data_IF_803134457714
#
_entry.id   IF_803134457714
#
_cell.length_a   1.000
_cell.length_b   1.000
_cell.length_c   1.000
_cell.angle_alpha   90.00
_cell.angle_beta   90.00
_cell.angle_gamma   90.00
#
_symmetry.space_group_name_H-M   'P 1'
#
loop_
_entity.id
_entity.type
_entity.pdbx_description
1 polymer ?
#
# COMPACT_ATOMS: atom_id res chain seq x y z
N UNK A 1 -9.79 -19.55 13.31
CA UNK A 1 -9.66 -19.25 12.30
C UNK A 1 -8.73 -18.47 11.98
N UNK A 2 -7.86 -17.64 12.30
CA UNK A 2 -6.95 -16.92 11.48
C UNK A 2 -6.14 -17.56 11.11
N UNK A 3 -5.21 -18.70 12.38
CA UNK A 3 -4.09 -19.28 11.14
C UNK A 3 -4.79 -20.90 10.79
N UNK A 4 -6.22 -21.39 10.44
CA UNK A 4 -6.90 -21.76 9.06
C UNK A 4 -6.84 -21.12 8.00
N UNK A 5 -7.45 -19.93 7.84
CA UNK A 5 -6.89 -19.24 6.59
C UNK A 5 -5.80 -19.42 6.08
N UNK A 6 -4.86 -19.28 6.72
CA UNK A 6 -3.25 -19.27 6.12
C UNK A 6 -2.52 -20.51 5.77
N UNK A 7 -3.37 -21.49 6.81
CA UNK A 7 -2.72 -22.73 6.58
C UNK A 7 -3.54 -23.23 4.87
N UNK A 8 -4.77 -22.52 4.85
CA UNK A 8 -5.39 -22.89 3.92
C UNK A 8 -4.51 -22.41 2.75
N UNK A 9 -3.89 -21.22 2.52
CA UNK A 9 -3.44 -20.45 1.49
C UNK A 9 -1.99 -20.56 1.13
N UNK A 10 -1.60 -21.80 2.52
CA UNK A 10 -0.38 -21.78 2.50
C UNK A 10 -0.28 -23.39 1.41
N UNK A 11 -1.47 -24.12 1.64
CA UNK A 11 -1.20 -25.32 1.16
C UNK A 11 -1.82 -24.77 -0.13
N UNK A 12 -2.52 -23.96 -0.67
CA UNK A 12 -3.31 -23.69 -2.28
C UNK A 12 -1.90 -23.37 -2.67
N UNK A 13 -0.66 -22.53 -1.89
CA UNK A 13 0.59 -22.44 -2.76
C UNK A 13 1.25 -23.72 -3.00
N UNK A 14 1.09 -24.67 -2.49
CA UNK A 14 1.85 -26.15 -2.89
C UNK A 14 0.99 -26.85 -3.86
N UNK A 15 0.14 -26.14 -4.87
CA UNK A 15 -0.75 -27.26 -5.87
C UNK A 15 -0.66 -26.12 -6.68
N UNK A 16 -0.92 -26.75 -8.10
CA UNK A 16 -0.61 -25.68 -9.30
C UNK A 16 -2.13 -25.28 -9.23
N UNK A 17 -2.37 -24.08 -9.16
CA UNK A 17 -3.83 -22.90 -8.79
C UNK A 17 -4.35 -22.50 -10.25
N UNK A 18 -5.33 -23.42 -10.24
CA UNK A 18 -6.40 -23.38 -11.41
C UNK A 18 -7.05 -22.11 -11.84
N UNK A 19 -7.22 -21.19 -10.50
CA UNK A 19 -7.86 -19.64 -10.44
C UNK A 19 -7.02 -19.01 -9.28
N UNK A 20 -6.65 -17.53 -10.40
CA UNK A 20 -6.00 -16.64 -9.18
C UNK A 20 -6.91 -16.52 -8.02
N UNK A 21 -6.47 -16.26 -7.23
CA UNK A 21 -6.66 -16.14 -5.53
C UNK A 21 -5.99 -15.02 -4.98
N UNK A 22 -6.92 -14.23 -4.18
CA UNK A 22 -6.51 -13.14 -3.14
C UNK A 22 -6.19 -13.75 -1.58
N UNK A 23 -5.22 -12.87 -0.83
CA UNK A 23 -5.15 -13.29 -0.06
C UNK A 23 -4.93 -11.57 0.56
N UNK A 24 -6.25 -10.84 1.14
CA UNK A 24 -6.41 -9.42 2.00
C UNK A 24 -6.28 -9.55 3.11
N UNK A 25 -5.45 -9.18 3.97
CA UNK A 25 -5.59 -8.79 5.45
C UNK A 25 -5.83 -7.37 5.78
N UNK A 26 -6.93 -7.09 5.87
CA UNK A 26 -6.83 -5.97 6.38
C UNK A 26 -6.78 -5.64 8.08
N UNK A 27 -5.46 -4.31 8.44
CA UNK A 27 -5.14 -3.92 9.71
C UNK A 27 -4.02 -5.74 10.02
N UNK A 28 -3.00 -5.51 9.40
CA UNK A 28 -2.16 -6.52 9.23
C UNK A 28 -1.09 -6.92 10.08
N UNK A 29 -0.94 -5.91 11.08
CA UNK A 29 -0.55 -6.13 12.23
C UNK A 29 -1.46 -6.87 13.37
N UNK A 30 -2.27 -6.77 13.32
CA UNK A 30 -3.34 -6.65 14.75
C UNK A 30 -3.52 -8.57 14.22
N UNK A 31 -3.93 -8.98 13.10
CA UNK A 31 -4.04 -10.25 12.54
C UNK A 31 -2.46 -10.92 12.65
N UNK A 32 -1.87 -10.98 13.33
CA UNK A 32 -0.07 -11.50 13.26
C UNK A 32 -0.26 -12.73 12.74
N UNK A 33 -0.08 -12.76 12.21
CA UNK A 33 0.06 -14.73 11.36
C UNK A 33 1.74 -14.81 10.97
N UNK A 34 2.22 -16.29 11.41
CA UNK A 34 3.65 -16.64 11.81
C UNK A 34 4.47 -16.81 10.02
N UNK A 35 5.36 -16.32 9.81
CA UNK A 35 5.91 -16.69 8.55
C UNK A 35 4.97 -16.04 7.23
N UNK A 36 4.67 -14.93 7.50
CA UNK A 36 3.55 -14.13 6.65
C UNK A 36 4.27 -13.60 5.16
N UNK A 37 5.40 -13.29 5.59
CA UNK A 37 6.54 -12.94 4.62
C UNK A 37 6.32 -14.01 3.27
N UNK A 38 6.06 -15.26 3.63
CA UNK A 38 6.14 -16.44 2.44
C UNK A 38 5.19 -16.04 1.75
N UNK A 39 3.82 -15.74 1.98
CA UNK A 39 2.66 -15.45 1.40
C UNK A 39 3.19 -14.44 -0.22
N UNK A 40 3.81 -13.46 0.38
CA UNK A 40 3.55 -12.29 -1.29
C UNK A 40 5.11 -12.78 -1.96
N UNK A 41 6.06 -13.59 -1.07
CA UNK A 41 7.49 -14.24 -1.78
C UNK A 41 7.16 -15.55 -3.00
N UNK A 42 6.43 -16.26 -2.34
CA UNK A 42 6.05 -17.44 -3.15
C UNK A 42 4.65 -17.27 -3.85
N UNK A 43 3.63 -16.81 -3.78
CA UNK A 43 2.26 -16.51 -3.77
C UNK A 43 2.15 -17.08 -5.43
N UNK A 44 2.96 -15.42 -6.22
CA UNK A 44 3.09 -15.43 -7.71
C UNK A 44 2.78 -16.18 -8.77
N UNK A 45 4.12 -17.53 -8.07
CA UNK A 45 4.29 -18.55 -9.14
C UNK A 45 2.70 -19.19 -9.03
N UNK A 46 1.93 -19.08 -7.42
CA UNK A 46 0.54 -19.77 -7.44
C UNK A 46 -0.59 -19.19 -8.00
N UNK A 47 -0.41 -18.07 -8.61
CA UNK A 47 -1.44 -17.20 -8.92
C UNK A 47 -2.50 -16.81 -7.60
N UNK A 48 -1.66 -16.13 -6.62
CA UNK A 48 -1.75 -15.77 -5.36
C UNK A 48 -1.16 -14.66 -4.87
N UNK A 49 -2.21 -13.50 -5.44
CA UNK A 49 -1.84 -12.20 -4.67
C UNK A 49 -1.81 -11.63 -3.55
N UNK A 50 -1.42 -11.26 -2.67
CA UNK A 50 -0.98 -10.93 -1.26
C UNK A 50 -1.24 -9.09 -1.27
N UNK A 51 -2.44 -8.68 -0.13
CA UNK A 51 -3.02 -7.39 -0.21
C UNK A 51 -2.65 -7.41 1.39
N UNK A 52 -1.88 -6.69 1.61
CA UNK A 52 -1.45 -6.45 3.19
C UNK A 52 -1.89 -4.72 3.42
N UNK A 53 -2.56 -4.44 3.76
CA UNK A 53 -3.06 -3.12 4.79
C UNK A 53 -2.68 -2.78 6.12
N UNK A 54 -2.04 -1.26 6.79
CA UNK A 54 -1.53 -1.24 8.06
C UNK A 54 -1.95 0.35 7.82
N UNK A 55 -2.11 0.70 9.14
CA UNK A 55 -1.83 2.47 9.64
C UNK A 55 -1.03 2.94 9.42
N UNK A 56 0.21 1.91 10.06
CA UNK A 56 1.34 2.86 10.60
C UNK A 56 2.71 1.36 10.04
N UNK A 57 3.13 1.85 9.33
CA UNK A 57 4.51 1.06 9.51
C UNK A 57 5.37 0.67 11.35
N UNK A 58 5.32 1.59 11.71
CA UNK A 58 5.89 1.34 13.62
C UNK A 58 4.94 -0.31 13.99
N UNK A 59 3.39 -0.14 13.50
CA UNK A 59 3.01 -1.36 14.27
C UNK A 59 3.36 -2.21 13.96
N UNK A 60 3.46 -2.70 12.00
CA UNK A 60 4.10 -3.99 11.84
C UNK A 60 5.38 -4.13 12.10
N UNK A 61 5.98 -3.32 12.40
CA UNK A 61 7.46 -3.39 13.29
C UNK A 61 7.63 -4.11 14.28
N UNK A 62 6.66 -3.24 15.15
CA UNK A 62 6.08 -4.02 16.73
C UNK A 62 5.44 -5.69 16.18
N UNK A 63 4.63 -5.90 15.58
CA UNK A 63 4.22 -6.93 15.56
C UNK A 63 4.96 -8.38 14.83
N UNK A 64 5.90 -7.71 13.90
CA UNK A 64 6.51 -8.93 13.10
C UNK A 64 7.63 -9.26 13.14
N UNK A 65 8.60 -7.54 14.13
CA UNK A 65 9.45 -7.05 14.09
C UNK A 65 10.26 -6.50 13.12
N UNK A 66 11.73 -5.77 12.72
CA UNK A 66 12.30 -5.21 11.73
C UNK A 66 12.62 -5.50 10.53
N UNK A 67 13.16 -6.91 10.76
CA UNK A 67 13.73 -7.38 9.50
C UNK A 67 12.73 -8.18 9.16
N UNK A 68 11.40 -8.49 9.73
CA UNK A 68 10.45 -9.22 8.88
C UNK A 68 9.00 -8.32 8.22
N UNK A 69 9.18 -6.70 8.89
CA UNK A 69 8.88 -6.01 8.49
C UNK A 69 9.06 -5.67 6.75
N UNK A 70 10.52 -4.83 7.19
CA UNK A 70 11.55 -4.62 5.75
C UNK A 70 11.39 -5.83 4.83
N UNK A 71 11.28 -7.40 4.77
CA UNK A 71 10.96 -8.44 3.79
C UNK A 71 9.63 -7.93 3.52
N UNK A 72 8.42 -7.89 4.15
CA UNK A 72 7.03 -7.47 3.89
C UNK A 72 6.76 -6.52 2.99
N UNK A 73 7.38 -5.28 3.67
CA UNK A 73 7.64 -4.17 2.84
C UNK A 73 8.25 -3.86 1.08
N UNK A 74 9.30 -4.72 1.39
CA UNK A 74 10.15 -5.09 0.03
C UNK A 74 9.17 -6.05 -1.02
N UNK A 75 8.46 -6.71 -0.47
CA UNK A 75 8.04 -8.06 -1.41
C UNK A 75 6.83 -7.20 -1.88
N UNK A 76 6.16 -6.23 -1.08
CA UNK A 76 5.08 -6.16 -2.05
C UNK A 76 5.76 -4.70 -2.79
N UNK A 77 5.26 -4.99 -4.18
CA UNK A 77 5.97 -4.36 -5.64
C UNK A 77 4.89 -3.02 -5.79
N UNK A 78 3.66 -3.26 -5.13
CA UNK A 78 2.55 -2.23 -5.96
C UNK A 78 1.80 -1.34 -4.31
N UNK A 79 1.95 -0.30 -4.26
CA UNK A 79 1.89 0.33 -2.75
C UNK A 79 1.02 1.72 -2.84
N UNK A 80 0.12 1.74 -2.12
CA UNK A 80 -0.89 2.64 -1.55
C UNK A 80 -0.63 3.34 -0.83
N UNK A 81 -0.34 4.68 -0.65
CA UNK A 81 -0.44 5.68 0.45
C UNK A 81 -1.20 6.48 0.56
N UNK A 82 -2.25 6.47 1.97
CA UNK A 82 -3.00 7.60 2.50
C UNK A 82 -2.35 8.60 3.31
N UNK A 83 -3.10 9.44 4.10
CA UNK A 83 -2.59 10.09 5.18
C UNK A 83 -1.92 8.99 6.17
N UNK A 84 -0.75 9.26 6.92
CA UNK A 84 0.03 9.02 7.58
C UNK A 84 -0.11 9.60 8.89
N UNK A 85 0.12 10.00 10.25
CA UNK A 85 0.19 10.36 11.63
C UNK A 85 1.31 10.44 11.70
N UNK A 86 2.30 9.72 11.82
CA UNK A 86 4.08 9.23 11.96
C UNK A 86 5.08 10.27 11.31
N UNK A 87 5.65 11.03 11.59
CA UNK A 87 6.96 11.79 10.34
C UNK A 87 7.63 10.89 10.32
N UNK A 88 7.91 9.80 10.76
CA UNK A 88 8.94 8.88 11.03
C UNK A 88 8.58 8.02 9.88
N UNK A 89 6.86 7.38 9.50
CA UNK A 89 6.79 7.22 8.73
C UNK A 89 6.37 7.72 7.01
N UNK A 90 6.05 8.73 7.54
CA UNK A 90 5.91 9.83 6.04
C UNK A 90 7.09 10.46 5.34
N UNK A 91 9.09 10.19 6.61
CA UNK A 91 10.03 10.23 5.81
C UNK A 91 10.58 8.97 4.91
N UNK A 92 10.19 7.34 5.45
CA UNK A 92 10.41 6.66 4.69
C UNK A 92 9.53 6.64 3.52
N UNK A 93 7.99 7.07 3.83
CA UNK A 93 7.73 7.17 2.36
C UNK A 93 8.15 7.69 1.21
N UNK A 94 8.49 9.20 1.58
CA UNK A 94 9.06 10.01 0.98
C UNK A 94 10.36 9.66 -0.05
N UNK A 95 11.26 8.89 1.10
CA UNK A 95 12.17 8.37 0.36
C UNK A 95 11.59 7.26 -0.58
N UNK A 96 11.04 6.44 -0.67
CA UNK A 96 10.40 5.35 -1.58
C UNK A 96 10.09 6.21 -3.13
N UNK A 97 9.59 7.44 -3.27
CA UNK A 97 9.40 8.02 -4.26
C UNK A 97 10.48 8.90 -4.98
N UNK A 98 11.83 8.62 -3.86
CA UNK A 98 13.17 9.09 -4.57
C UNK A 98 13.28 10.84 -3.99
N UNK A 99 14.05 11.07 -5.46
CA UNK A 99 14.25 13.02 -5.85
C UNK A 99 14.55 13.09 -7.36
N UNK A 100 14.40 14.24 -7.38
CA UNK A 100 14.05 15.02 -8.87
C UNK A 100 14.89 16.18 -8.72
N UNK A 101 16.16 16.57 -9.82
CA UNK A 101 16.10 17.50 -10.17
C UNK A 101 15.28 18.62 -10.32
N UNK A 102 15.47 19.72 -9.46
CA UNK A 102 14.69 20.94 -10.15
C UNK A 102 15.99 21.86 -10.58
N UNK A 103 15.47 22.80 -11.48
CA UNK A 103 16.38 23.92 -12.24
C UNK A 103 15.42 24.81 -11.98
N UNK A 104 16.00 26.18 -10.98
CA UNK A 104 15.70 27.23 -10.73
C UNK A 104 16.53 28.48 -11.30
N UNK A 105 16.12 29.25 -12.43
CA UNK A 105 16.59 30.36 -12.58
C UNK A 105 16.29 31.16 -11.80
N UNK A 106 17.72 31.58 -11.22
CA UNK A 106 17.49 32.94 -10.36
C UNK A 106 17.81 34.71 -11.16
N UNK A 107 17.05 35.49 -11.89
CA UNK A 107 17.42 36.49 -12.21
C UNK A 107 17.88 37.57 -11.46
N UNK A 108 18.87 37.87 -11.22
CA UNK A 108 19.34 39.52 -10.69
C UNK A 108 19.58 40.70 -11.39
N UNK A 109 18.56 41.41 -10.98
CA UNK A 109 19.01 42.81 -11.57
C UNK A 109 20.29 43.77 -10.64
N UNK A 110 20.88 44.09 -10.82
CA UNK A 110 22.32 44.85 -10.63
C UNK A 110 22.23 46.21 -11.70
N UNK A 111 21.62 47.28 -10.36
CA UNK A 111 21.49 48.85 -10.68
C UNK A 111 22.88 48.82 -9.97
N UNK A 112 23.83 49.49 -10.77
CA UNK A 112 24.84 49.83 -10.51
C UNK A 112 25.24 51.29 -11.33
N UNK A 113 25.17 52.23 -10.76
CA UNK A 113 26.02 53.36 -11.28
C UNK A 113 24.58 55.05 -10.81
N UNK A 114 25.32 55.90 -10.69
CA UNK A 114 25.00 56.79 -9.96
C UNK A 114 24.51 58.08 -11.65
N UNK A 115 24.35 57.25 -12.41
CA UNK A 115 23.56 58.05 -14.12
C UNK A 115 22.50 57.19 -14.59
N UNK A 116 21.61 57.33 -14.62
CA UNK A 116 20.26 56.88 -15.02
C UNK A 116 20.48 56.20 -16.97
N UNK A 117 21.60 55.96 -17.26
CA UNK A 117 21.41 55.27 -18.59
C UNK A 117 22.35 54.30 -18.74
N UNK A 118 22.38 53.30 -18.17
CA UNK A 118 23.34 52.44 -18.31
C UNK A 118 21.64 51.25 -17.86
N UNK A 119 21.75 50.16 -19.33
CA UNK A 119 20.87 49.55 -19.16
C UNK A 119 20.83 48.02 -17.96
N UNK A 120 20.21 48.17 -17.02
CA UNK A 120 20.04 47.02 -16.35
C UNK A 120 21.11 45.90 -16.53
N UNK A 121 21.82 45.23 -16.13
CA UNK A 121 22.60 44.25 -16.46
C UNK A 121 21.81 42.80 -15.78
N UNK A 122 21.10 41.91 -17.11
CA UNK A 122 20.52 40.87 -15.93
C UNK A 122 21.17 39.68 -15.90
N UNK A 123 21.64 39.67 -15.06
CA UNK A 123 22.43 38.04 -14.96
C UNK A 123 21.52 36.82 -14.46
N UNK A 124 21.33 36.13 -15.68
CA UNK A 124 20.68 34.54 -15.06
C UNK A 124 21.67 34.05 -14.78
N UNK A 125 21.40 33.12 -12.99
CA UNK A 125 22.40 32.03 -12.62
C UNK A 125 21.13 30.61 -12.81
N UNK A 126 21.64 29.80 -13.15
CA UNK A 126 20.61 28.27 -13.14
C UNK A 126 21.30 27.65 -12.18
N UNK A 127 20.47 27.29 -11.24
CA UNK A 127 20.76 26.45 -10.14
C UNK A 127 20.19 25.34 -9.71
N UNK A 128 20.94 24.39 -10.03
CA UNK A 128 19.94 22.50 -10.11
C UNK A 128 20.19 22.78 -8.64
N UNK A 129 18.79 21.92 -8.13
CA UNK A 129 18.29 21.71 -6.61
C UNK A 129 17.81 20.36 -6.42
N UNK A 130 18.32 19.10 -5.99
CA UNK A 130 17.77 18.29 -5.86
C UNK A 130 16.81 18.22 -4.78
N UNK A 131 15.63 17.67 -5.11
CA UNK A 131 14.32 17.43 -4.12
C UNK A 131 13.48 16.62 -4.05
N UNK A 132 12.86 16.11 -2.97
CA UNK A 132 11.94 15.06 -3.13
C UNK A 132 11.19 14.69 -3.67
N UNK A 133 11.03 14.15 -4.96
CA UNK A 133 9.34 14.07 -5.76
C UNK A 133 7.73 14.12 -4.69
N UNK A 134 7.85 13.43 -3.44
CA UNK A 134 6.77 13.82 -2.11
C UNK A 134 7.54 14.22 -1.67
N UNK A 135 7.49 15.42 -0.97
CA UNK A 135 7.86 15.66 0.62
C UNK A 135 6.85 15.06 1.72
N UNK A 136 7.89 14.62 3.09
CA UNK A 136 7.40 14.25 3.61
C UNK A 136 6.34 14.80 4.45
N UNK A 137 5.86 16.19 4.37
CA UNK A 137 4.81 17.10 4.68
C UNK A 137 3.54 16.71 4.16
N UNK A 138 3.93 16.27 2.63
CA UNK A 138 2.50 16.10 1.72
C UNK A 138 1.68 14.45 2.63
N UNK A 139 2.52 13.70 2.64
CA UNK A 139 1.66 12.19 3.46
C UNK A 139 1.02 12.85 4.28
N UNK A 140 1.69 13.66 5.22
CA UNK A 140 1.19 14.22 6.78
C UNK A 140 -0.32 14.99 6.61
N UNK A 141 -0.41 15.75 5.37
CA UNK A 141 -1.61 16.40 4.93
C UNK A 141 -2.05 16.09 3.84
N UNK A 142 -2.13 15.38 3.45
CA UNK A 142 -2.99 14.04 2.49
C UNK A 142 -5.11 14.35 2.86
N UNK A 143 -6.06 14.91 2.33
CA UNK A 143 -7.11 14.66 2.29
C UNK A 143 -7.53 13.22 1.69
N UNK A 144 -8.80 13.46 2.53
CA UNK A 144 -10.01 11.86 2.41
C UNK A 144 -9.67 11.71 0.70
N UNK A 145 -9.31 10.53 0.36
CA UNK A 145 -9.64 9.78 -0.76
C UNK A 145 -8.25 9.97 -1.40
N UNK A 146 -7.65 10.98 -0.89
CA UNK A 146 -6.00 11.13 -2.11
C UNK A 146 -4.95 10.37 -1.19
N UNK A 147 -4.43 9.70 -2.63
CA UNK A 147 -3.54 8.92 -2.10
C UNK A 147 -2.33 8.88 -3.43
N UNK A 148 -0.86 8.55 -2.54
CA UNK A 148 0.19 8.65 -3.28
C UNK A 148 0.65 7.04 -3.46
N UNK A 149 1.38 6.61 -4.66
CA UNK A 149 1.74 5.22 -4.56
C UNK A 149 2.55 5.05 -5.90
N UNK A 150 3.24 3.89 -6.00
CA UNK A 150 4.13 3.12 -6.84
C UNK A 150 3.68 1.84 -7.15
N UNK A 151 2.96 1.76 -8.85
CA UNK A 151 2.38 0.72 -9.30
C UNK A 151 3.64 0.11 -10.09
N UNK A 152 3.46 -1.18 -9.92
CA UNK A 152 4.95 -1.96 -10.78
C UNK A 152 4.01 -2.95 -11.82
N UNK A 153 4.52 -2.90 -13.01
CA UNK A 153 3.71 -3.09 -14.43
C UNK A 153 2.66 -2.31 -14.65
N UNK A 154 2.95 -0.75 -14.26
CA UNK A 154 1.72 0.31 -14.70
C UNK A 154 2.59 1.01 -15.80
N UNK A 155 1.63 1.56 -16.71
CA UNK A 155 2.11 2.56 -17.30
C UNK A 155 2.59 4.02 -16.45
N UNK A 156 2.18 4.47 -15.68
CA UNK A 156 2.81 5.29 -14.55
C UNK A 156 2.83 4.63 -13.50
N UNK A 157 4.47 4.38 -12.86
CA UNK A 157 4.91 4.06 -11.70
C UNK A 157 4.63 4.71 -10.61
N UNK A 158 4.48 5.87 -10.54
CA UNK A 158 4.68 6.79 -9.43
C UNK A 158 3.22 7.30 -9.50
N UNK A 159 2.41 7.59 -8.93
CA UNK A 159 0.88 8.59 -8.82
C UNK A 159 0.76 9.43 -7.77
N UNK A 160 -0.25 10.29 -7.12
CA UNK A 160 -0.71 11.00 -6.58
C UNK A 160 -2.02 11.48 -6.99
N UNK A 161 -2.97 10.81 -6.64
CA UNK A 161 -4.43 10.95 -7.08
C UNK A 161 -5.28 11.27 -6.13
N UNK A 162 -6.39 12.21 -6.13
CA UNK A 162 -7.67 11.53 -5.23
C UNK A 162 -8.51 10.31 -5.85
N UNK A 163 -8.97 9.69 -5.11
CA UNK A 163 -10.27 8.38 -5.69
C UNK A 163 -11.40 9.25 -5.42
N UNK A 164 -12.31 8.66 -6.33
CA UNK A 164 -13.57 9.22 -5.68
C UNK A 164 -14.76 7.80 -4.89
N UNK A 165 -15.37 8.53 -4.03
CA UNK A 165 -15.82 7.13 -3.67
C UNK A 165 -16.70 6.68 -4.67
N UNK A 166 -17.13 5.53 -5.37
CA UNK A 166 -18.00 5.25 -5.91
C UNK A 166 -19.04 5.14 -4.83
N UNK A 167 -20.40 5.19 -6.03
CA UNK A 167 -21.50 4.88 -5.54
C UNK A 167 -21.97 3.26 -5.02
N UNK A 168 -22.29 2.95 -3.92
CA UNK A 168 -22.24 1.96 -3.61
C UNK A 168 -23.88 1.80 -4.27
N UNK A 169 -23.34 0.82 -5.00
CA UNK A 169 -24.46 -0.30 -5.31
C UNK A 169 -25.58 -0.54 -4.59
N UNK A 170 -26.63 -0.18 -4.42
CA UNK A 170 -27.81 -0.34 -3.53
C UNK A 170 -27.85 -2.67 -3.08
N UNK A 171 -27.11 -2.39 -1.62
CA UNK A 171 -27.10 -3.76 -1.38
C UNK A 171 -28.82 -4.34 -1.55
N UNK A 172 -28.15 -5.29 -2.72
CA UNK A 172 -29.16 -6.74 -3.04
C UNK A 172 -29.20 -6.94 -1.32
N UNK A 173 -29.77 -7.09 -0.64
CA UNK A 173 -30.14 -7.68 0.53
C UNK A 173 -29.89 -9.46 0.07
N UNK A 174 -28.27 -9.80 0.89
CA UNK A 174 -27.74 -10.96 0.89
C UNK A 174 -29.09 -12.09 1.22
N UNK A 175 -29.39 -12.79 0.05
CA UNK A 175 -30.41 -13.46 0.09
C UNK A 175 -30.22 -14.47 1.44
N UNK A 176 -30.85 -14.61 2.70
CA UNK A 176 -30.92 -15.20 3.71
C UNK A 176 -30.71 -16.35 3.66
N UNK A 177 -29.40 -17.46 3.73
CA UNK A 177 -29.67 -18.88 3.17
C UNK A 177 -31.07 -19.37 4.28
N UNK A 178 -31.40 -20.19 3.31
CA UNK A 178 -32.78 -20.26 3.90
C UNK A 178 -32.70 -21.58 5.43
N UNK A 179 -33.72 -20.34 6.54
CA UNK A 179 -33.18 -20.80 7.75
C UNK A 179 -33.85 -22.05 8.04
N UNK A 180 -34.01 -23.19 7.72
CA UNK A 180 -34.25 -24.23 7.43
C UNK A 180 -32.92 -25.59 8.03
N UNK A 181 -31.89 -24.94 7.26
CA UNK A 181 -30.71 -25.55 7.45
C UNK A 181 -29.82 -25.87 8.40
N UNK A 182 -30.50 -25.13 9.29
CA UNK A 182 -28.98 -25.37 11.21
C UNK A 182 -30.34 -25.57 12.44
N UNK A 183 -29.97 -26.41 12.52
CA UNK A 183 -31.24 -26.44 14.20
C UNK A 183 -30.38 -25.87 15.04
N UNK A 184 -28.79 -25.35 14.89
CA UNK A 184 -28.32 -25.34 16.33
C UNK A 184 -26.96 -24.93 15.91
N UNK A 185 -26.06 -24.22 16.87
CA UNK A 185 -25.18 -23.43 16.54
C UNK A 185 -23.67 -24.58 15.77
N UNK A 186 -24.20 -25.48 16.49
CA UNK A 186 -23.29 -26.68 16.67
C UNK A 186 -23.06 -27.66 15.48
N UNK A 187 -24.49 -27.50 15.14
CA UNK A 187 -24.55 -28.26 13.45
C UNK A 187 -24.15 -27.72 12.34
N UNK A 188 -24.13 -26.15 12.69
CA UNK A 188 -23.19 -25.11 11.47
C UNK A 188 -22.21 -25.50 11.49
N UNK A 189 -21.51 -24.99 13.08
CA UNK A 189 -19.28 -25.76 13.63
C UNK A 189 -19.41 -27.40 12.74
N UNK A 190 -20.25 -27.82 12.76
CA UNK A 190 -19.93 -29.41 12.15
C UNK A 190 -20.05 -29.53 10.57
N UNK A 191 -20.69 -29.05 10.12
CA UNK A 191 -20.83 -28.98 8.55
C UNK A 191 -19.79 -27.78 7.95
N UNK A 192 -19.05 -26.42 8.90
CA UNK A 192 -17.86 -26.33 8.38
C UNK A 192 -17.01 -26.88 8.28
N UNK A 193 -16.50 -27.60 9.66
CA UNK A 193 -15.33 -28.53 9.52
C UNK A 193 -15.21 -29.73 8.67
N UNK A 194 -16.96 -30.02 8.58
CA UNK A 194 -16.93 -31.24 6.65
C UNK A 194 -16.57 -30.91 5.75
N UNK A 195 -17.41 -29.47 5.73
CA UNK A 195 -17.08 -28.77 4.30
C UNK A 195 -15.43 -28.77 3.77
N UNK A 196 -14.82 -28.30 5.03
CA UNK A 196 -13.22 -27.50 5.12
C UNK A 196 -12.37 -29.42 5.27
N UNK A 197 -13.37 -29.98 6.17
CA UNK A 197 -12.33 -32.07 5.60
C UNK A 197 -12.55 -32.01 4.06
N UNK A 198 -13.62 -31.92 3.13
CA UNK A 198 -13.80 -31.84 2.08
C UNK A 198 -12.96 -31.34 1.05
N UNK A 199 -12.56 -30.18 1.77
CA UNK A 199 -11.79 -29.25 0.74
C UNK A 199 -9.97 -29.95 0.95
N UNK A 200 -10.03 -30.53 1.91
CA UNK A 200 -8.54 -30.62 2.21
C UNK A 200 -8.39 -32.67 1.78
N UNK A 201 -8.97 -33.09 1.73
CA UNK A 201 -8.79 -34.21 0.88
C UNK A 201 -8.82 -34.21 -0.78
#
# INVERSE_FOLDING_TARGET
YKRQVITVASKLMNQPAKAPSFVMLDEAPTVFVPNLEVLPNTGRSNKVATVLMCQDLAQLTDGYGKEKSDVLFASCNTHFYGRVASSITADILSKQFGKTDKVYTTTSESRRGLQGFIKPHKTESETIQERDVIKSAAFLQMGVGEFAGIAVESNVTQFRRKFLQADRPARQPLSTPPSSRFVSLSDYYQTVRNDIDQLLR
#
